data_IF_054780996271
#
_entry.id   IF_054780996271
#
_cell.length_a   1.000
_cell.length_b   1.000
_cell.length_c   1.000
_cell.angle_alpha   90.00
_cell.angle_beta   90.00
_cell.angle_gamma   90.00
#
_symmetry.space_group_name_H-M   'P 1'
#
loop_
_entity.id
_entity.type
_entity.pdbx_description
1 polymer ?
#
# COMPACT_ATOMS: atom_id res chain seq x y z
N UNK A 1 11.53 -1.02 -21.55
CA UNK A 1 11.23 -2.52 -20.81
C UNK A 1 10.27 -2.34 -19.82
N UNK A 2 9.09 -1.97 -20.73
CA UNK A 2 7.61 -1.92 -20.24
C UNK A 2 6.49 -2.66 -20.36
N UNK A 3 6.20 -3.71 -19.10
CA UNK A 3 5.52 -5.13 -20.47
C UNK A 3 5.07 -6.04 -19.49
N UNK A 4 5.15 -6.18 -18.35
CA UNK A 4 4.62 -6.65 -16.76
C UNK A 4 3.52 -5.99 -16.68
N UNK A 5 2.83 -5.35 -16.79
CA UNK A 5 1.76 -4.88 -16.06
C UNK A 5 0.48 -6.34 -15.29
N UNK A 6 0.97 -6.16 -14.05
CA UNK A 6 0.21 -7.26 -13.69
C UNK A 6 -1.25 -7.08 -13.96
N UNK A 7 -1.59 -8.45 -14.75
CA UNK A 7 -3.11 -8.84 -15.13
C UNK A 7 -4.05 -8.57 -13.65
N UNK A 8 -4.81 -7.53 -12.98
CA UNK A 8 -5.91 -7.56 -12.08
C UNK A 8 -6.75 -8.44 -12.12
N UNK A 9 -6.63 -9.12 -10.97
CA UNK A 9 -7.71 -10.04 -10.46
C UNK A 9 -9.36 -9.25 -10.11
N UNK A 10 -9.59 -8.54 -10.47
CA UNK A 10 -11.24 -8.01 -9.51
C UNK A 10 -11.91 -8.45 -9.54
N UNK A 11 -12.43 -9.79 -10.16
CA UNK A 11 -13.27 -10.25 -10.18
C UNK A 11 -13.86 -11.57 -9.11
N UNK A 12 -12.40 -12.25 -9.04
CA UNK A 12 -12.44 -13.01 -7.97
C UNK A 12 -11.79 -12.38 -6.60
N UNK A 13 -10.78 -11.80 -6.75
CA UNK A 13 -9.38 -11.19 -5.70
C UNK A 13 -10.47 -9.88 -5.19
N UNK A 14 -10.96 -9.44 -6.02
CA UNK A 14 -10.96 -7.71 -6.04
C UNK A 14 -9.73 -6.78 -5.80
N UNK A 15 -8.45 -6.66 -6.75
CA UNK A 15 -7.71 -6.30 -6.69
C UNK A 15 -7.86 -4.91 -7.42
N UNK A 16 -7.85 -3.62 -6.54
CA UNK A 16 -8.50 -2.12 -7.02
C UNK A 16 -7.35 -1.49 -6.19
N UNK A 17 -6.92 -1.07 -6.98
CA UNK A 17 -5.31 -0.09 -6.48
C UNK A 17 -5.56 1.80 -5.92
N UNK A 18 -5.21 2.00 -4.86
CA UNK A 18 -5.53 3.24 -5.15
C UNK A 18 -4.36 4.28 -5.62
N UNK A 19 -4.54 5.02 -6.13
CA UNK A 19 -3.59 5.86 -7.27
C UNK A 19 -3.06 6.90 -6.39
N UNK A 20 -1.54 7.02 -6.41
CA UNK A 20 -0.57 7.45 -5.20
C UNK A 20 -1.12 9.09 -5.20
N UNK A 21 -1.73 9.84 -5.60
CA UNK A 21 -2.19 10.94 -5.79
C UNK A 21 -3.14 11.19 -4.92
N UNK A 22 -4.01 10.20 -4.79
CA UNK A 22 -5.38 9.96 -3.80
C UNK A 22 -4.90 9.60 -2.59
N UNK A 23 -3.63 8.52 -2.20
CA UNK A 23 -3.08 8.37 -1.17
C UNK A 23 -2.91 9.53 -0.29
N UNK A 24 -1.48 10.34 -1.38
CA UNK A 24 -1.24 11.61 -0.62
C UNK A 24 -2.26 12.56 -0.38
N UNK A 25 -3.40 12.66 -0.78
CA UNK A 25 -4.48 13.77 -0.49
C UNK A 25 -5.36 13.37 0.54
N UNK A 26 -5.47 11.82 0.65
CA UNK A 26 -6.28 11.64 1.92
C UNK A 26 -5.34 11.52 3.20
N UNK A 27 -3.83 11.29 3.20
CA UNK A 27 -2.96 11.44 4.52
C UNK A 27 -3.08 13.03 4.44
N UNK A 28 -3.30 13.91 3.56
CA UNK A 28 -2.86 15.67 4.37
C UNK A 28 -4.44 15.58 5.14
N UNK A 29 -5.75 14.65 5.09
CA UNK A 29 -6.73 14.68 5.56
C UNK A 29 -6.55 14.19 7.44
N UNK A 30 -5.95 13.19 7.26
CA UNK A 30 -5.27 12.91 8.87
C UNK A 30 -4.72 13.86 9.79
N UNK A 31 -5.71 14.07 10.73
CA UNK A 31 -5.04 15.03 12.04
C UNK A 31 -5.08 14.11 13.09
N UNK A 32 -6.18 13.04 13.34
CA UNK A 32 -5.36 12.08 14.76
C UNK A 32 -4.11 10.85 14.33
N UNK A 33 -3.62 10.96 15.30
CA UNK A 33 -2.54 10.24 15.44
C UNK A 33 -2.65 9.13 16.42
N UNK A 34 -1.61 7.94 16.39
CA UNK A 34 -2.09 6.78 17.09
C UNK A 34 -1.79 5.38 16.06
N UNK A 35 -2.41 4.31 16.38
CA UNK A 35 -2.29 2.96 15.86
C UNK A 35 -2.93 3.06 14.49
N UNK A 36 -2.96 2.48 13.64
CA UNK A 36 -3.80 2.46 12.07
C UNK A 36 -4.13 1.30 12.49
N UNK A 37 -5.47 0.79 11.53
CA UNK A 37 -5.40 -0.34 10.82
C UNK A 37 -6.23 -0.34 9.62
N UNK A 38 -5.55 -1.30 8.61
CA UNK A 38 -5.74 -0.94 7.00
C UNK A 38 -6.56 -2.73 6.84
N UNK A 39 -7.70 -2.42 7.11
CA UNK A 39 -8.18 -3.94 6.81
C UNK A 39 -8.45 -4.24 5.09
N UNK A 40 -7.80 -3.34 4.26
CA UNK A 40 -8.06 -3.51 2.64
C UNK A 40 -6.66 -3.12 2.42
N UNK A 41 -5.73 -3.33 3.07
CA UNK A 41 -4.38 -2.57 2.40
C UNK A 41 -3.88 -3.43 1.18
N UNK A 42 -4.11 -3.96 0.44
CA UNK A 42 -3.98 -4.06 -0.87
C UNK A 42 -2.44 -4.27 -1.14
N UNK A 43 -1.57 -3.64 -1.32
CA UNK A 43 -0.17 -3.38 -2.18
C UNK A 43 0.24 -2.32 -1.08
N UNK A 44 -0.57 -2.00 0.20
CA UNK A 44 0.29 -1.33 1.42
C UNK A 44 -0.11 0.31 0.67
N UNK A 45 -0.44 0.65 -0.03
CA UNK A 45 0.17 2.07 -0.56
C UNK A 45 -0.03 3.05 0.57
N UNK A 46 -1.04 3.10 1.60
CA UNK A 46 -1.27 4.05 2.81
C UNK A 46 -0.44 3.79 3.52
N UNK A 47 0.14 2.64 3.71
CA UNK A 47 1.32 1.97 5.16
C UNK A 47 2.48 2.50 4.51
N UNK A 48 3.04 2.37 3.58
CA UNK A 48 3.88 2.78 2.86
C UNK A 48 4.27 4.60 2.27
N UNK A 49 3.30 5.30 2.31
CA UNK A 49 3.18 6.27 1.92
C UNK A 49 2.87 7.71 3.43
N UNK A 50 2.73 7.16 4.61
CA UNK A 50 2.58 7.62 5.88
C UNK A 50 4.24 7.60 6.58
N UNK A 51 4.17 9.54 6.36
CA UNK A 51 5.12 10.03 7.09
C UNK A 51 5.81 9.55 8.63
N UNK A 52 4.81 8.52 9.38
CA UNK A 52 5.24 7.99 10.50
C UNK A 52 6.17 6.75 10.41
N UNK A 53 6.01 6.60 9.39
CA UNK A 53 6.74 4.58 8.77
C UNK A 53 7.66 5.14 7.52
N UNK A 54 7.92 6.42 7.46
CA UNK A 54 9.47 6.60 6.10
C UNK A 54 10.61 5.99 6.41
N UNK A 55 10.88 5.64 7.84
CA UNK A 55 12.33 5.00 8.09
C UNK A 55 12.00 3.81 8.57
N UNK A 56 10.85 3.22 8.98
CA UNK A 56 10.34 1.86 9.57
C UNK A 56 11.45 0.82 8.97
N UNK A 57 12.08 0.07 9.47
CA UNK A 57 12.85 -1.04 8.34
C UNK A 57 11.88 -1.95 8.73
N UNK A 58 11.44 -2.54 7.31
CA UNK A 58 10.68 -3.84 6.79
C UNK A 58 11.42 -4.63 7.35
N UNK A 59 11.46 -5.53 7.54
CA UNK A 59 11.89 -6.94 8.06
C UNK A 59 12.85 -7.28 6.60
N UNK A 60 13.78 -7.93 6.64
CA UNK A 60 14.13 -8.42 5.48
C UNK A 60 13.60 -9.21 4.56
N UNK A 61 13.07 -10.05 5.01
CA UNK A 61 12.13 -11.37 4.67
C UNK A 61 11.04 -10.56 3.58
N UNK A 62 10.57 -9.16 4.04
CA UNK A 62 9.43 -8.44 3.40
C UNK A 62 10.17 -7.88 1.51
N UNK A 63 11.30 -7.88 1.45
CA UNK A 63 11.81 -8.12 0.27
C UNK A 63 11.81 -9.49 -0.66
N UNK A 64 11.29 -10.65 -0.04
CA UNK A 64 11.56 -11.77 -1.24
C UNK A 64 9.82 -11.35 -2.00
N UNK A 65 9.78 -11.59 -3.30
CA UNK A 65 8.99 -11.35 -4.81
C UNK A 65 7.80 -12.30 -3.94
N UNK A 66 7.49 -12.78 -3.45
CA UNK A 66 6.12 -13.16 -2.40
C UNK A 66 5.28 -11.85 -1.66
N UNK A 67 5.19 -10.84 -2.43
CA UNK A 67 4.73 -9.73 -1.97
C UNK A 67 3.09 -10.42 -1.94
N UNK A 68 2.77 -10.31 -1.10
CA UNK A 68 1.17 -9.52 -0.86
C UNK A 68 0.14 -10.73 -0.72
N UNK A 69 -0.61 -10.79 -0.37
CA UNK A 69 -2.08 -11.49 0.08
C UNK A 69 -2.14 -12.49 -2.18
#
# INVERSE_FOLDING_TARGET
MEGFLYQLDIKTLGQVFTPKNIVDFMLTLKHNHGSVLEPSAGDGSFLFSQRSLENALLPKDFLNEDKTC
#
